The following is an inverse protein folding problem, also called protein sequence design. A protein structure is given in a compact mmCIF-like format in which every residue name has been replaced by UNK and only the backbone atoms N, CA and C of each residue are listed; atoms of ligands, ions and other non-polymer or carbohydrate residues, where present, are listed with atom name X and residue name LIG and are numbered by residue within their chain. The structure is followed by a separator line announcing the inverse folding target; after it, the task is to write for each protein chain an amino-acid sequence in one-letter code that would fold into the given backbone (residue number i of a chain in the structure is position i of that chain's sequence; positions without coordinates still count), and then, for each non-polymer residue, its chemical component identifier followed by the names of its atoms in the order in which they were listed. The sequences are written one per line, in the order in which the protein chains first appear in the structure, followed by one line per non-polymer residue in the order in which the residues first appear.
data_IF_944712490953
#
_entry.id   IF_944712490953
#
_cell.length_a   1.000
_cell.length_b   1.000
_cell.length_c   1.000
_cell.angle_alpha   90.00
_cell.angle_beta   90.00
_cell.angle_gamma   90.00
#
_symmetry.space_group_name_H-M   'P 1'
#
loop_
_entity.id
_entity.type
_entity.pdbx_description
1 polymer ?
#
# COMPACT_ATOMS: atom_id res chain seq x y z
N UNK A 1 19.93 -3.16 24.72
CA UNK A 1 19.54 -4.17 24.18
C UNK A 1 18.56 -3.67 22.86
N UNK A 2 19.19 -3.75 22.01
CA UNK A 2 18.55 -3.37 20.61
C UNK A 2 17.05 -4.37 20.19
N UNK A 3 16.32 -3.90 20.69
CA UNK A 3 15.16 -4.29 20.21
C UNK A 3 14.42 -4.07 18.79
N UNK A 4 15.16 -5.13 17.75
CA UNK A 4 14.45 -4.83 16.37
C UNK A 4 13.11 -5.35 16.84
N UNK A 5 12.36 -4.09 16.44
CA UNK A 5 10.90 -3.74 15.67
C UNK A 5 10.72 -4.45 14.82
N UNK A 6 10.05 -5.78 15.36
CA UNK A 6 9.35 -6.45 14.59
C UNK A 6 8.30 -5.55 13.96
N UNK A 7 8.07 -5.30 12.51
CA UNK A 7 6.76 -4.24 11.61
C UNK A 7 5.55 -5.41 12.59
N UNK A 8 4.88 -4.65 13.71
CA UNK A 8 3.93 -5.68 14.29
C UNK A 8 2.78 -5.57 12.80
N UNK A 9 2.61 -6.48 11.18
CA UNK A 9 1.40 -6.24 11.08
C UNK A 9 0.73 -6.14 11.66
N UNK A 10 -0.55 -5.37 11.46
CA UNK A 10 -2.05 -5.11 12.45
C UNK A 10 -2.93 -4.95 10.75
N UNK A 11 -2.95 -6.35 10.42
CA UNK A 11 -4.20 -6.27 9.51
C UNK A 11 -5.45 -5.49 9.30
N UNK A 12 -5.90 -4.96 10.63
CA UNK A 12 -7.02 -3.74 10.72
C UNK A 12 -6.28 -2.43 10.59
N UNK A 13 -5.13 -1.78 11.05
CA UNK A 13 -4.73 -0.81 11.14
C UNK A 13 -4.52 -0.66 9.83
N UNK A 14 -3.69 -1.41 9.12
CA UNK A 14 -3.40 -1.44 7.44
C UNK A 14 -4.62 -1.55 6.54
N UNK A 15 -5.58 -2.07 6.82
CA UNK A 15 -7.22 -2.05 6.26
C UNK A 15 -7.35 -0.87 6.27
N UNK A 16 -7.45 -0.18 7.15
CA UNK A 16 -8.47 1.33 7.86
C UNK A 16 -7.13 2.24 6.61
N UNK A 17 -6.07 2.09 6.88
CA UNK A 17 -4.71 3.30 6.39
C UNK A 17 -5.05 3.19 4.82
N UNK A 18 -5.41 2.09 4.19
CA UNK A 18 -5.83 1.69 2.92
C UNK A 18 -6.71 2.61 2.19
N UNK A 19 -8.26 2.22 2.90
CA UNK A 19 -9.35 2.47 2.86
C UNK A 19 -9.68 4.41 2.36
N UNK A 20 -8.35 4.92 2.41
CA UNK A 20 -8.76 6.20 2.25
C UNK A 20 -8.41 6.87 1.05
N UNK A 21 -7.63 5.29 0.12
CA UNK A 21 -6.99 5.32 -1.29
C UNK A 21 -8.33 4.79 -2.12
N UNK A 22 -9.06 5.56 -2.75
CA UNK A 22 -9.78 5.20 -3.49
C UNK A 22 -9.76 5.03 -5.33
N UNK A 23 -10.33 3.71 -5.77
CA UNK A 23 -10.19 3.81 -7.27
C UNK A 23 -10.17 5.19 -7.71
N UNK A 24 -9.03 5.55 -9.15
CA UNK A 24 -8.89 6.35 -9.87
C UNK A 24 -8.45 7.87 -9.05
N UNK A 25 -7.88 7.90 -7.82
CA UNK A 25 -7.00 8.39 -6.45
C UNK A 25 -5.76 8.43 -7.56
N UNK A 26 -5.59 9.68 -7.45
CA UNK A 26 -3.58 10.13 -8.15
C UNK A 26 -2.97 9.94 -6.70
N UNK A 27 -2.11 9.49 -6.31
CA UNK A 27 -0.79 9.15 -5.09
C UNK A 27 0.32 9.31 -5.55
N UNK A 28 1.44 9.98 -4.68
CA UNK A 28 2.60 10.10 -4.98
C UNK A 28 3.23 8.93 -4.23
N UNK A 29 4.11 7.80 -4.69
CA UNK A 29 4.54 6.43 -3.96
C UNK A 29 5.98 6.62 -4.47
N UNK A 30 6.68 6.43 -3.71
CA UNK A 30 8.14 6.64 -3.77
C UNK A 30 8.83 7.90 -4.34
N UNK A 31 8.41 8.94 -4.49
CA UNK A 31 8.41 9.72 -5.93
C UNK A 31 7.83 10.14 -6.90
N UNK A 32 7.43 8.90 -7.07
CA UNK A 32 6.50 8.67 -8.57
C UNK A 32 4.90 8.96 -8.32
N UNK A 33 4.32 9.71 -9.32
CA UNK A 33 3.03 9.08 -9.38
C UNK A 33 2.18 8.07 -10.07
N UNK A 34 1.03 7.41 -9.25
CA UNK A 34 0.43 6.51 -9.90
C UNK A 34 -0.69 6.92 -9.50
N UNK A 35 -1.69 5.80 -9.76
CA UNK A 35 -3.54 5.84 -9.64
C UNK A 35 -3.50 4.30 -9.35
N UNK A 36 -4.35 5.11 -8.50
CA UNK A 36 -4.96 4.11 -7.20
C UNK A 36 -5.94 3.12 -8.28
N UNK A 37 -5.73 1.77 -8.74
CA UNK A 37 -6.51 0.74 -9.45
C UNK A 37 -7.97 0.25 -8.51
N UNK A 38 -7.11 -0.21 -7.38
CA UNK A 38 -8.39 -1.35 -6.49
C UNK A 38 -7.45 -1.28 -5.13
N UNK A 39 -8.27 -1.59 -4.37
CA UNK A 39 -7.85 -2.39 -2.85
C UNK A 39 -7.58 -4.25 -3.38
N UNK A 40 -6.74 -4.77 -2.73
CA UNK A 40 -6.82 -6.09 -2.82
C UNK A 40 -6.60 -6.93 -1.54
N UNK A 41 -6.14 -7.85 -1.45
CA UNK A 41 -5.55 -8.85 -0.67
C UNK A 41 -4.23 -9.98 -1.08
N UNK A 42 -3.43 -9.71 -0.83
CA UNK A 42 -2.39 -11.04 -1.35
C UNK A 42 -2.70 -12.14 -0.36
N UNK A 43 -2.02 -13.12 -1.79
CA UNK A 43 -2.00 -14.27 -1.04
C UNK A 43 -1.49 -15.14 0.38
N UNK A 44 -0.95 -14.08 0.91
CA UNK A 44 -0.42 -14.00 2.28
C UNK A 44 -1.82 -13.66 3.68
N UNK A 45 -2.70 -13.18 2.72
CA UNK A 45 -3.88 -12.27 3.71
C UNK A 45 -3.36 -10.90 4.45
N UNK A 46 -2.30 -10.63 3.56
CA UNK A 46 -2.19 -9.26 3.77
C UNK A 46 -2.24 -7.97 2.94
N UNK A 47 -3.37 -6.82 3.40
CA UNK A 47 -3.82 -5.66 2.64
C UNK A 47 -3.11 -5.10 1.43
N UNK A 48 -3.53 -4.86 0.35
CA UNK A 48 -2.84 -4.42 -0.78
C UNK A 48 -3.63 -3.89 -1.85
N UNK A 49 -2.35 -2.61 -2.52
CA UNK A 49 -3.43 -1.88 -3.22
C UNK A 49 -2.54 -2.26 -4.74
N UNK A 50 -3.64 -1.40 -5.60
CA UNK A 50 -3.24 -1.78 -7.13
C UNK A 50 -2.60 -0.82 -7.73
N UNK A 51 -1.21 -0.29 -7.88
CA UNK A 51 -0.65 1.22 -8.89
C UNK A 51 -0.67 1.05 -9.94
N UNK A 52 -1.30 2.01 -11.11
CA UNK A 52 -0.87 1.86 -12.74
C UNK A 52 -0.10 3.36 -12.59
N UNK A 53 1.43 2.97 -13.31
CA UNK A 53 1.69 4.30 -13.56
C UNK A 53 1.45 4.51 -15.09
N UNK A 54 2.08 5.16 -15.90
CA UNK A 54 2.04 5.39 -16.98
C UNK A 54 2.44 3.72 -18.48
N UNK A 55 3.60 3.48 -18.01
CA UNK A 55 3.80 1.91 -18.14
C UNK A 55 3.76 1.01 -17.65
N UNK A 56 3.13 0.75 -16.19
CA UNK A 56 3.51 0.09 -15.39
C UNK A 56 2.60 -0.62 -14.39
N UNK A 57 1.92 -1.21 -14.55
CA UNK A 57 1.04 -1.46 -13.27
C UNK A 57 1.19 -2.81 -12.24
N UNK A 58 1.39 -2.66 -10.71
CA UNK A 58 2.10 -3.53 -9.90
C UNK A 58 0.87 -3.73 -8.21
N UNK A 59 1.55 -4.63 -7.56
CA UNK A 59 0.37 -4.45 -6.38
C UNK A 59 1.19 -4.40 -5.26
N UNK A 60 1.16 -3.86 -4.35
CA UNK A 60 1.82 -3.40 -3.36
C UNK A 60 1.10 -3.62 -2.08
N UNK A 61 1.86 -4.36 -1.02
CA UNK A 61 1.52 -4.66 0.11
C UNK A 61 1.29 -3.24 1.37
N UNK A 62 0.35 -3.99 2.05
CA UNK A 62 -0.64 -1.74 2.72
C UNK A 62 0.75 -1.71 3.65
N UNK A 63 1.90 -2.11 4.10
CA UNK A 63 2.62 -1.84 5.00
C UNK A 63 3.94 -0.89 4.03
N UNK A 64 4.23 -1.25 2.87
CA UNK A 64 5.22 -1.03 2.31
C UNK A 64 4.57 0.38 1.73
N UNK A 65 3.14 0.38 1.30
CA UNK A 65 2.26 1.28 0.29
C UNK A 65 2.36 2.87 1.62
N UNK A 66 1.87 2.61 2.52
CA UNK A 66 1.55 3.30 3.48
C UNK A 66 2.85 3.51 4.44
N UNK A 67 4.04 3.10 4.09
CA UNK A 67 5.42 3.91 4.42
C UNK A 67 5.80 4.62 3.17
N UNK A 68 5.34 4.69 2.10
CA UNK A 68 6.08 5.28 0.54
C UNK A 68 5.52 6.09 0.44
N UNK A 69 3.92 5.96 0.45
CA UNK A 69 3.09 7.22 0.10
C UNK A 69 2.90 8.54 0.66
N UNK A 70 3.17 9.86 -0.14
CA UNK A 70 2.88 11.13 -0.06
C UNK A 70 1.36 11.80 -0.40
#
# INVERSE_FOLDING_TARGET
MEKSAMEKIDPQQDHLGLQQFGPGQQVTFKGKRYIVQRRTTLASGEAAIVLQGEKEQFVVGAVQFLAGVK
#
